data_IF_173122164816
#
_entry.id   IF_173122164816
#
_cell.length_a   1.000
_cell.length_b   1.000
_cell.length_c   1.000
_cell.angle_alpha   90.00
_cell.angle_beta   90.00
_cell.angle_gamma   90.00
#
_symmetry.space_group_name_H-M   'P 1'
#
loop_
_entity.id
_entity.type
_entity.pdbx_description
1 polymer ?
#
# COMPACT_ATOMS: atom_id res chain seq x y z
N UNK A 1 -5.56 13.52 -4.39
CA UNK A 1 -4.50 12.31 -4.13
C UNK A 1 -4.52 11.84 -2.54
N UNK A 2 -4.55 12.31 -1.63
CA UNK A 2 -4.55 11.50 -0.11
C UNK A 2 -5.93 11.84 0.55
N UNK A 3 -6.23 10.32 0.31
CA UNK A 3 -5.98 9.26 0.03
C UNK A 3 -7.18 8.87 -1.14
N UNK A 4 -8.38 9.32 -1.61
CA UNK A 4 -8.83 9.05 -2.37
C UNK A 4 -8.89 7.90 -3.62
N UNK A 5 -7.28 8.29 -3.52
CA UNK A 5 -6.81 7.79 -5.10
C UNK A 5 -6.64 6.06 -4.53
N UNK A 6 -5.90 5.99 -3.06
CA UNK A 6 -5.78 4.68 -2.97
C UNK A 6 -7.33 3.93 -2.81
N UNK A 7 -8.34 4.78 -2.01
CA UNK A 7 -9.75 4.10 -2.44
C UNK A 7 -10.56 4.39 -4.15
N UNK A 8 -9.78 4.76 -4.90
CA UNK A 8 -10.39 4.40 -6.37
C UNK A 8 -9.63 3.05 -6.47
N UNK A 9 -8.18 2.75 -6.22
CA UNK A 9 -7.35 1.46 -6.47
C UNK A 9 -7.99 0.52 -6.24
N UNK A 10 -8.69 0.81 -4.35
CA UNK A 10 -9.36 -0.75 -3.96
C UNK A 10 -10.59 -1.27 -5.08
N UNK A 11 -11.54 -0.39 -5.37
CA UNK A 11 -12.47 -0.06 -6.09
C UNK A 11 -12.19 -0.91 -7.34
N UNK A 12 -11.23 -0.99 -8.06
CA UNK A 12 -10.78 -1.60 -9.41
C UNK A 12 -10.48 -2.60 -8.91
N UNK A 13 -9.96 -3.01 -7.53
CA UNK A 13 -9.15 -4.30 -7.00
C UNK A 13 -10.49 -5.26 -6.47
N UNK A 14 -11.45 -4.26 -6.05
CA UNK A 14 -12.65 -5.17 -6.36
C UNK A 14 -13.56 -5.72 -7.21
N UNK A 15 -13.61 -4.80 -8.25
CA UNK A 15 -13.89 -5.16 -9.92
C UNK A 15 -13.43 -6.62 -10.51
N UNK A 16 -12.16 -6.52 -10.03
CA UNK A 16 -10.90 -7.91 -10.74
C UNK A 16 -11.32 -8.55 -9.60
N UNK A 17 -11.27 -8.48 -8.39
CA UNK A 17 -11.69 -9.53 -7.94
C UNK A 17 -13.16 -10.31 -8.04
N UNK A 18 -13.99 -9.85 -8.11
CA UNK A 18 -15.08 -10.21 -9.00
C UNK A 18 -14.97 -11.00 -10.25
N UNK A 19 -14.46 -10.41 -10.57
CA UNK A 19 -14.10 -10.75 -12.26
C UNK A 19 -13.51 -12.46 -12.10
N UNK A 20 -12.10 -12.40 -11.38
CA UNK A 20 -10.77 -13.25 -11.22
C UNK A 20 -10.89 -13.78 -9.19
N UNK A 21 -11.34 -14.58 -8.68
CA UNK A 21 -11.00 -14.12 -7.31
C UNK A 21 -9.54 -15.01 -7.60
N UNK A 22 -9.27 -14.97 -5.88
CA UNK A 22 -7.97 -15.95 -5.89
C UNK A 22 -8.34 -16.80 -5.48
N UNK A 23 -7.15 -17.73 -5.60
CA UNK A 23 -7.42 -18.97 -5.22
C UNK A 23 -7.53 -20.05 -3.95
N UNK A 24 -6.56 -19.09 -2.93
CA UNK A 24 -5.40 -19.30 -1.61
C UNK A 24 -5.97 -18.26 -0.85
N UNK A 25 -6.31 -17.07 -1.41
CA UNK A 25 -6.61 -16.25 -0.48
C UNK A 25 -7.60 -15.29 -0.52
N UNK A 26 -8.13 -14.81 0.66
CA UNK A 26 -9.40 -14.00 1.28
C UNK A 26 -9.19 -12.69 1.34
N UNK A 27 -9.58 -11.80 0.85
CA UNK A 27 -9.43 -10.22 0.66
C UNK A 27 -10.42 -9.73 1.27
N UNK A 28 -10.06 -9.08 2.15
CA UNK A 28 -10.33 -7.62 2.90
C UNK A 28 -10.37 -6.36 2.42
N UNK A 29 -11.33 -5.80 2.03
CA UNK A 29 -10.94 -3.82 1.47
C UNK A 29 -11.23 -3.13 2.23
N UNK A 30 -10.15 -3.11 3.16
CA UNK A 30 -10.62 -1.96 4.15
C UNK A 30 -10.47 -0.46 4.19
N UNK A 31 -11.21 0.36 4.24
CA UNK A 31 -11.70 1.85 3.87
C UNK A 31 -11.42 2.38 4.80
N UNK A 32 -9.90 2.46 5.81
CA UNK A 32 -10.01 3.36 7.05
C UNK A 32 -10.02 4.79 7.15
N UNK A 33 -10.73 4.96 8.11
CA UNK A 33 -10.96 7.05 8.53
C UNK A 33 -10.07 6.95 9.76
N UNK A 34 -9.39 8.65 9.73
CA UNK A 34 -9.00 9.13 11.23
C UNK A 34 -7.20 8.70 10.79
N UNK A 35 -7.00 8.30 9.51
CA UNK A 35 -5.33 8.03 9.69
C UNK A 35 -4.46 9.18 10.62
N UNK A 36 -4.87 10.31 10.00
CA UNK A 36 -3.87 11.38 10.59
C UNK A 36 -3.97 12.08 12.16
N UNK A 37 -5.08 11.27 12.83
CA UNK A 37 -5.29 11.28 13.98
C UNK A 37 -5.06 10.19 14.90
N UNK A 38 -4.01 9.62 14.60
CA UNK A 38 -3.24 8.26 14.89
C UNK A 38 -3.79 6.80 14.33
N UNK A 39 -4.36 6.58 13.40
CA UNK A 39 -4.75 5.78 12.81
C UNK A 39 -6.02 5.00 12.90
N UNK A 40 -7.35 5.84 13.92
CA UNK A 40 -7.70 5.29 14.65
C UNK A 40 -8.40 4.17 14.06
N UNK A 41 -9.40 4.64 12.97
CA UNK A 41 -10.31 3.48 12.05
C UNK A 41 -9.29 2.11 11.80
N UNK A 42 -8.12 2.18 11.81
CA UNK A 42 -7.54 0.70 11.57
C UNK A 42 -7.36 0.09 12.80
N UNK A 43 -7.12 0.98 14.01
CA UNK A 43 -7.29 0.49 15.55
C UNK A 43 -8.49 -0.09 15.75
N UNK A 44 -9.36 0.59 15.72
CA UNK A 44 -10.98 0.28 15.62
C UNK A 44 -10.69 -1.20 15.09
N UNK A 45 -11.18 -1.17 13.25
CA UNK A 45 -10.87 -2.67 13.20
C UNK A 45 -9.65 -3.59 13.15
N UNK A 46 -8.91 -4.05 13.97
CA UNK A 46 -7.75 -4.57 14.47
C UNK A 46 -8.53 -5.06 16.15
N UNK A 47 -9.09 -4.03 16.53
CA UNK A 47 -9.93 -4.32 18.29
C UNK A 47 -11.13 -5.78 17.50
N UNK A 48 -11.48 -5.17 16.70
CA UNK A 48 -13.22 -5.89 16.24
C UNK A 48 -12.90 -7.36 15.78
N UNK A 49 -11.86 -7.03 15.29
CA UNK A 49 -11.75 -8.51 14.35
C UNK A 49 -10.85 -9.15 14.55
N UNK A 50 -9.90 -9.02 15.50
CA UNK A 50 -8.54 -9.61 15.86
C UNK A 50 -8.11 -10.29 14.66
N UNK A 51 -7.43 -10.33 14.02
CA UNK A 51 -7.08 -10.89 12.65
C UNK A 51 -5.63 -11.90 13.31
N UNK A 52 -5.55 -12.81 12.79
CA UNK A 52 -4.26 -13.58 13.65
C UNK A 52 -3.04 -12.97 12.77
N UNK A 53 -2.40 -12.78 13.69
CA UNK A 53 -0.82 -11.61 13.33
C UNK A 53 -0.32 -12.53 11.94
N UNK A 54 -0.50 -13.76 12.04
CA UNK A 54 0.86 -14.65 11.06
C UNK A 54 -0.06 -15.37 10.12
N UNK A 55 -1.46 -14.75 9.55
CA UNK A 55 -1.99 -15.14 8.71
C UNK A 55 -2.47 -14.45 7.40
N UNK A 56 -2.28 -12.85 8.42
CA UNK A 56 -2.97 -11.59 7.92
C UNK A 56 -1.86 -10.89 7.30
N UNK A 57 -2.02 -10.19 5.62
CA UNK A 57 -0.77 -9.40 5.36
C UNK A 57 -1.87 -8.57 5.12
N UNK A 58 -1.20 -6.99 5.38
CA UNK A 58 -1.72 -5.77 5.23
C UNK A 58 -1.06 -4.78 3.86
N UNK A 59 -1.72 -4.75 2.42
CA UNK A 59 -1.19 -3.79 1.36
C UNK A 59 -1.88 -2.41 2.12
N UNK A 60 -0.56 -1.88 2.13
CA UNK A 60 -1.38 -0.70 2.54
C UNK A 60 -0.85 0.51 1.02
N UNK A 61 -1.89 1.54 0.85
CA UNK A 61 -2.07 2.37 -0.47
C UNK A 61 -1.77 3.93 -0.19
N UNK A 62 -0.89 4.24 -0.03
CA UNK A 62 -0.70 5.58 0.38
C UNK A 62 -0.20 7.06 -1.17
N UNK A 63 -1.52 7.60 -1.20
CA UNK A 63 -1.12 9.00 -2.47
C UNK A 63 -0.59 8.30 -3.64
N UNK A 64 -1.06 7.11 -4.20
CA UNK A 64 -0.99 6.53 -5.32
C UNK A 64 -1.58 6.91 -7.04
N UNK A 65 -1.89 8.29 -6.82
CA UNK A 65 -3.03 8.58 -8.10
C UNK A 65 -1.67 10.28 -8.63
N UNK A 66 -0.51 10.11 -8.42
CA UNK A 66 0.44 11.18 -9.02
C UNK A 66 2.14 10.84 -8.57
N UNK A 67 2.60 10.94 -9.64
CA UNK A 67 4.22 11.03 -9.76
C UNK A 67 4.65 9.10 -10.33
N UNK A 68 5.64 9.09 -9.63
CA UNK A 68 6.06 7.58 -9.35
C UNK A 68 5.91 6.37 -8.65
N UNK A 69 5.71 5.07 -8.97
CA UNK A 69 5.17 4.27 -7.53
C UNK A 69 6.16 3.17 -7.25
N UNK A 70 6.09 3.36 -6.01
CA UNK A 70 6.93 2.38 -5.48
C UNK A 70 6.38 1.11 -4.20
N UNK A 71 7.67 0.44 -3.73
CA UNK A 71 6.89 -0.32 -2.88
C UNK A 71 7.80 0.54 -1.64
N UNK A 72 7.68 0.27 -0.78
CA UNK A 72 8.39 0.84 0.27
C UNK A 72 8.82 0.10 1.40
N UNK A 73 10.24 0.42 0.88
CA UNK A 73 11.47 -0.36 2.24
C UNK A 73 11.94 -0.07 2.95
N UNK A 74 11.75 1.08 3.35
CA UNK A 74 11.98 2.10 4.71
C UNK A 74 11.23 2.74 4.98
N UNK A 75 10.63 2.95 6.05
CA UNK A 75 9.88 3.88 6.45
C UNK A 75 10.31 5.07 7.91
N UNK A 76 9.87 6.24 8.08
CA UNK A 76 10.36 6.69 9.17
C UNK A 76 10.59 8.78 9.15
N UNK A 77 10.09 9.40 10.27
CA UNK A 77 10.37 10.61 10.10
C UNK A 77 11.88 10.96 10.29
N UNK A 78 12.72 10.30 10.95
CA UNK A 78 13.87 10.88 11.30
C UNK A 78 15.24 9.13 11.02
N UNK A 79 15.68 9.29 11.75
CA UNK A 79 16.70 7.91 12.21
C UNK A 79 16.70 7.94 13.47
N UNK A 80 15.81 7.87 13.83
CA UNK A 80 15.71 7.12 15.65
C UNK A 80 13.91 6.54 15.29
N UNK A 81 13.33 6.88 14.08
CA UNK A 81 12.03 6.39 14.33
C UNK A 81 12.41 5.82 12.78
N UNK A 82 12.62 4.79 12.37
CA UNK A 82 12.37 3.53 11.18
C UNK A 82 11.99 2.30 11.61
N UNK A 83 10.78 2.18 10.07
CA UNK A 83 9.78 0.70 10.54
C UNK A 83 10.60 -0.09 9.06
N UNK A 84 10.62 -1.00 8.92
CA UNK A 84 10.53 -1.69 7.63
C UNK A 84 9.35 -3.01 7.22
N UNK A 85 8.75 -2.59 6.37
CA UNK A 85 7.87 -4.00 5.80
C UNK A 85 8.52 -5.57 6.42
N UNK A 86 7.55 -5.85 6.57
CA UNK A 86 7.79 -7.49 6.74
C UNK A 86 8.51 -8.02 5.54
N UNK A 87 9.79 -8.87 5.99
CA UNK A 87 10.48 -9.41 4.80
C UNK A 87 10.20 -10.22 3.99
N UNK A 88 9.09 -11.08 4.03
CA UNK A 88 8.44 -11.67 3.25
C UNK A 88 7.59 -11.04 2.20
N UNK A 89 6.32 -9.93 2.91
CA UNK A 89 6.14 -9.25 2.00
C UNK A 89 6.63 -8.46 1.00
N UNK A 90 7.97 -7.94 1.51
CA UNK A 90 9.30 -7.13 0.69
C UNK A 90 9.26 -8.17 -0.47
N UNK A 91 9.75 -9.62 -0.06
CA UNK A 91 10.27 -10.35 -1.25
C UNK A 91 9.19 -10.99 -2.19
N UNK A 92 7.85 -10.47 -1.73
CA UNK A 92 7.06 -10.78 -2.55
C UNK A 92 6.19 -9.54 -3.78
N UNK A 93 6.26 -8.17 -2.73
CA UNK A 93 6.97 -7.31 -3.79
C UNK A 93 7.41 -6.85 -4.16
N UNK A 94 9.01 -7.21 -4.40
CA UNK A 94 9.67 -7.07 -5.86
C UNK A 94 10.28 -8.36 -6.61
N UNK A 95 9.73 -9.63 -6.14
CA UNK A 95 8.57 -10.23 -7.37
C UNK A 95 7.99 -9.78 -8.48
N UNK A 96 6.69 -9.29 -7.26
CA UNK A 96 5.82 -8.61 -8.50
C UNK A 96 6.57 -7.61 -9.55
N UNK A 97 7.15 -6.79 -8.86
CA UNK A 97 8.24 -5.86 -9.42
C UNK A 97 8.63 -6.64 -10.84
N UNK A 98 9.41 -7.18 -10.11
CA UNK A 98 10.25 -7.97 -11.43
C UNK A 98 9.58 -8.50 -12.68
N UNK A 99 8.60 -9.45 -11.75
CA UNK A 99 7.83 -9.79 -12.89
C UNK A 99 6.99 -9.35 -14.19
N UNK A 100 6.81 -7.42 -13.85
CA UNK A 100 6.28 -6.83 -14.17
C UNK A 100 6.55 -5.77 -14.84
N UNK A 101 8.45 -6.13 -15.26
CA UNK A 101 8.68 -4.49 -15.74
C UNK A 101 8.66 -3.05 -15.80
N UNK A 102 7.67 -3.47 -17.17
CA UNK A 102 6.43 -2.70 -17.90
C UNK A 102 5.73 -1.28 -16.89
N UNK A 103 5.93 -1.80 -15.39
CA UNK A 103 4.97 -0.89 -14.70
C UNK A 103 5.77 0.15 -14.49
N UNK A 104 7.58 -0.25 -14.22
CA UNK A 104 8.47 0.55 -13.70
C UNK A 104 8.37 0.59 -11.97
N UNK A 105 8.22 0.11 -11.37
CA UNK A 105 8.41 0.27 -10.05
C UNK A 105 9.26 -0.68 -9.19
N UNK A 106 9.37 -0.18 -8.21
CA UNK A 106 10.83 -0.44 -7.32
C UNK A 106 10.43 -0.60 -6.07
N UNK A 107 11.73 -1.14 -5.38
CA UNK A 107 12.05 -0.75 -3.47
C UNK A 107 12.46 0.42 -3.39
N UNK A 108 11.81 1.51 -2.61
CA UNK A 108 12.39 3.00 -1.95
C UNK A 108 12.38 3.23 -0.83
N UNK A 109 13.37 3.78 -0.11
CA UNK A 109 12.90 4.36 0.84
C UNK A 109 12.29 5.33 0.74
N UNK A 110 11.01 5.85 2.41
CA UNK A 110 10.55 6.73 1.88
C UNK A 110 10.27 7.44 3.45
N UNK A 111 10.53 8.97 3.35
CA UNK A 111 9.77 9.64 5.03
C UNK A 111 8.75 9.94 4.91
N UNK A 112 8.53 8.42 5.18
CA UNK A 112 6.61 9.09 5.55
C UNK A 112 6.43 8.26 6.63
N UNK A 113 5.37 8.69 7.63
CA UNK A 113 4.66 7.44 9.04
C UNK A 113 3.33 7.66 8.43
N UNK A 114 2.46 6.12 8.35
CA UNK A 114 1.52 5.86 7.87
C UNK A 114 1.06 4.43 8.41
N UNK A 115 -0.34 3.55 8.02
CA UNK A 115 -0.55 2.91 8.77
C UNK A 115 0.40 1.40 9.20
N UNK A 116 1.21 1.51 7.77
CA UNK A 116 2.09 0.26 8.36
C UNK A 116 3.38 0.60 9.73
N UNK A 117 3.39 1.44 10.02
CA UNK A 117 4.15 1.79 11.11
C UNK A 117 3.32 1.42 12.21
N UNK A 118 2.18 1.43 12.30
CA UNK A 118 0.95 0.91 13.60
C UNK A 118 1.03 -0.56 13.59
N UNK A 119 1.12 -1.00 12.09
CA UNK A 119 0.74 -2.27 12.24
C UNK A 119 2.12 -3.08 12.42
N UNK A 120 3.17 -2.61 12.22
CA UNK A 120 4.18 -3.18 12.39
C UNK A 120 5.00 -2.89 14.13
N UNK A 121 4.57 -2.14 14.53
CA UNK A 121 4.83 -2.31 16.34
C UNK A 121 3.63 -3.12 16.64
N UNK A 122 2.30 -3.74 16.19
CA UNK A 122 1.23 -4.38 16.64
C UNK A 122 1.97 -5.99 16.20
N UNK A 123 2.71 -6.09 15.23
CA UNK A 123 3.30 -7.63 14.85
C UNK A 123 2.84 -8.04 13.89
N UNK A 124 2.22 -7.11 13.18
CA UNK A 124 1.70 -7.45 11.60
C UNK A 124 2.64 -7.48 10.34
N UNK A 125 1.97 -8.43 9.29
CA UNK A 125 2.87 -8.32 8.35
C UNK A 125 2.10 -7.16 7.55
N UNK A 126 2.84 -6.36 7.25
CA UNK A 126 2.63 -5.22 6.43
C UNK A 126 3.42 -4.65 5.25
N UNK A 127 3.00 -4.07 4.11
CA UNK A 127 3.62 -3.30 3.20
C UNK A 127 3.34 -2.00 2.56
N UNK A 128 4.34 -1.14 2.68
CA UNK A 128 3.06 0.07 1.74
C UNK A 128 3.39 0.12 0.01
N UNK A 129 2.32 0.77 -0.50
CA UNK A 129 2.77 1.17 -1.98
C UNK A 129 2.41 2.52 -1.93
N UNK A 130 3.50 3.01 -2.89
CA UNK A 130 3.61 5.11 -2.43
C UNK A 130 3.73 5.42 -3.80
N UNK A 131 3.38 6.90 -3.75
CA UNK A 131 3.43 7.79 -4.58
C UNK A 131 4.22 7.97 -4.47
N UNK A 132 5.71 8.31 -5.39
CA UNK A 132 6.70 9.44 -4.92
C UNK A 132 6.85 10.64 -6.31
N UNK A 133 7.72 11.84 -6.32
CA UNK A 133 7.69 12.56 -7.10
C UNK A 133 9.23 12.47 -7.46
N UNK A 134 10.32 13.34 -8.07
CA UNK A 134 11.33 13.33 -8.84
C UNK A 134 12.56 13.75 -7.06
N UNK A 135 12.02 14.16 -6.24
CA UNK A 135 12.96 14.46 -4.87
C UNK A 135 12.51 13.09 -4.21
N UNK A 136 11.65 12.53 -4.30
CA UNK A 136 11.63 11.26 -3.32
C UNK A 136 10.39 11.08 -2.29
N UNK A 137 9.75 12.39 -2.73
CA UNK A 137 8.24 12.42 -1.63
C UNK A 137 7.52 12.36 -2.22
N UNK A 138 5.96 12.90 -1.15
CA UNK A 138 4.65 12.48 -1.74
C UNK A 138 4.23 13.70 -1.92
N UNK A 139 3.58 13.49 -3.50
CA UNK A 139 3.63 14.66 -4.26
C UNK A 139 2.15 15.12 -3.80
N UNK A 140 2.47 16.29 -3.42
CA UNK A 140 1.60 17.66 -3.24
C UNK A 140 1.11 17.04 -1.52
N UNK A 141 1.19 16.57 -0.80
CA UNK A 141 0.96 15.86 0.61
C UNK A 141 0.68 16.67 1.35
N UNK A 142 -0.09 17.45 1.67
CA UNK A 142 -0.88 18.01 2.89
C UNK A 142 -0.81 19.58 2.16
N UNK A 143 -0.57 19.93 1.01
CA UNK A 143 -0.76 21.15 -0.13
C UNK A 143 -2.05 20.97 -0.35
N UNK A 144 -2.33 22.77 -0.99
CA UNK A 144 -3.57 22.73 -1.29
C UNK A 144 -3.44 22.55 -3.06
N UNK A 145 -2.66 21.83 -3.37
CA UNK A 145 -2.34 21.24 -4.77
C UNK A 145 -2.31 19.99 -4.98
N UNK A 146 -3.26 19.25 -3.86
CA UNK A 146 -3.37 18.35 -3.85
C UNK A 146 -5.25 18.31 -4.14
N UNK A 147 -5.33 18.35 -5.47
CA UNK A 147 -6.13 17.99 -6.25
C UNK A 147 -6.75 17.67 -7.56
N UNK A 148 -7.71 17.07 -7.72
CA UNK A 148 -7.82 16.17 -8.40
C UNK A 148 -6.96 16.41 -10.33
N UNK A 149 -6.94 17.46 -10.58
CA UNK A 149 -6.25 18.30 -11.77
C UNK A 149 -4.97 17.56 -11.62
N UNK A 150 -4.17 17.03 -10.91
CA UNK A 150 -3.15 17.11 -10.56
C UNK A 150 -3.06 15.04 -10.78
N UNK A 151 -4.21 14.81 -10.24
CA UNK A 151 -4.55 13.33 -10.82
C UNK A 151 -3.91 12.69 -12.46
N UNK A 152 -2.93 11.39 -12.19
CA UNK A 152 -2.73 11.05 -12.98
C UNK A 152 -2.71 10.36 -13.24
N UNK A 153 -3.93 9.53 -14.50
CA UNK A 153 -4.49 8.15 -14.68
C UNK A 153 -3.67 6.91 -14.91
N UNK A 154 -2.30 7.41 -15.90
CA UNK A 154 -1.58 6.50 -15.76
C UNK A 154 -0.57 5.72 -14.37
N UNK A 155 -0.49 7.09 -13.35
CA UNK A 155 -0.12 6.45 -12.22
C UNK A 155 -0.78 5.96 -11.76
N UNK A 156 -2.05 5.98 -11.60
CA UNK A 156 -2.88 5.63 -10.85
C UNK A 156 -3.50 3.81 -11.74
N UNK A 157 -3.50 3.55 -12.88
CA UNK A 157 -3.81 2.35 -13.00
C UNK A 157 -2.75 1.66 -13.37
N UNK A 158 -0.80 2.25 -13.11
CA UNK A 158 0.39 1.67 -12.29
C UNK A 158 -0.08 0.96 -11.15
N UNK A 159 -0.63 1.61 -10.20
CA UNK A 159 -0.55 1.24 -8.97
C UNK A 159 -1.69 0.23 -8.46
N UNK A 160 -2.95 0.33 -9.60
CA UNK A 160 -3.68 -0.34 -9.66
C UNK A 160 -3.00 -2.14 -9.99
N UNK A 161 -2.70 -2.25 -11.33
CA UNK A 161 -1.91 -3.41 -11.90
C UNK A 161 -1.13 -4.10 -10.90
N UNK A 162 -0.44 -2.89 -10.40
CA UNK A 162 1.10 -3.66 -9.15
C UNK A 162 0.26 -3.99 -8.02
N UNK A 163 -0.45 -3.39 -7.37
CA UNK A 163 -1.58 -4.11 -6.45
C UNK A 163 -2.02 -5.16 -6.82
N UNK A 164 -2.84 -5.76 -7.97
CA UNK A 164 -2.96 -6.54 -8.03
C UNK A 164 -1.69 -7.91 -8.23
N UNK A 165 -0.66 -7.53 -9.15
CA UNK A 165 0.44 -8.59 -9.37
C UNK A 165 0.20 -8.63 -7.88
N UNK A 166 1.10 -7.95 -6.73
CA UNK A 166 1.16 -8.42 -5.65
C UNK A 166 0.50 -9.26 -4.92
N UNK A 167 -1.17 -8.91 -4.82
CA UNK A 167 -1.82 -9.96 -4.35
C UNK A 167 -2.04 -11.00 -4.97
N UNK A 168 -1.73 -11.49 -6.19
CA UNK A 168 -1.54 -12.87 -7.17
C UNK A 168 -0.20 -13.62 -6.61
N UNK A 169 0.79 -13.09 -6.27
CA UNK A 169 2.20 -13.02 -5.64
C UNK A 169 1.58 -13.86 -4.07
N UNK A 170 1.21 -12.86 -3.26
CA UNK A 170 0.53 -13.20 -2.05
C UNK A 170 -0.30 -14.89 -2.18
N UNK A 171 -1.33 -14.87 -3.01
CA UNK A 171 -1.66 -16.37 -3.07
C UNK A 171 -1.45 -17.25 -3.66
N UNK A 172 -0.22 -17.07 -4.51
CA UNK A 172 0.85 -18.41 -5.39
C UNK A 172 1.34 -18.68 -3.91
N UNK A 173 1.95 -18.09 -2.93
CA UNK A 173 3.14 -18.38 -1.67
C UNK A 173 2.15 -18.89 -0.71
N UNK A 174 0.53 -19.14 -0.98
CA UNK A 174 -0.33 -19.68 0.23
C UNK A 174 -0.49 -21.15 -0.36
N UNK A 175 -0.13 -21.83 0.89
CA UNK A 175 -0.58 -22.97 0.66
C UNK A 175 -1.61 -23.42 0.69
#
# INVERSE_FOLDING_TARGET
NDNATAATVLLGIAEQLAATPLKHTEVTLLFTGCEEVGCTGLLSYLEHHQPPRQKHYFIDLEMVGTGNICYVTKHGISYLTEYRPDPELEALAERAATKNLSLAIAGKDMLIVEEVATLDRLGYKAVCIAGYNQEGYLPNWHRLSDTLENIQPGTLSRADHYTWALMQEIDQSTP
#
